data_IF_983965251718
#
_entry.id   IF_983965251718
#
_cell.length_a   1.000
_cell.length_b   1.000
_cell.length_c   1.000
_cell.angle_alpha   90.00
_cell.angle_beta   90.00
_cell.angle_gamma   90.00
#
_symmetry.space_group_name_H-M   'P 1'
#
loop_
_entity.id
_entity.type
_entity.pdbx_description
1 polymer ?
#
# COMPACT_ATOMS: atom_id res chain seq x y z
N UNK A 1 -45.19 37.76 -46.02
CA UNK A 1 -46.38 37.74 -45.26
C UNK A 1 -46.95 37.34 -43.90
N UNK A 2 -47.37 37.76 -43.12
CA UNK A 2 -47.87 37.01 -41.79
C UNK A 2 -49.29 36.24 -42.39
N UNK A 3 -49.93 35.21 -41.93
CA UNK A 3 -50.99 35.55 -40.83
C UNK A 3 -50.68 34.83 -39.62
N UNK A 4 -51.35 35.55 -38.58
CA UNK A 4 -51.88 34.74 -36.78
C UNK A 4 -53.02 35.12 -36.29
N UNK A 5 -53.54 34.60 -35.61
CA UNK A 5 -54.48 33.39 -35.17
C UNK A 5 -55.76 33.56 -35.11
N UNK A 6 -56.43 32.52 -34.68
CA UNK A 6 -57.28 32.77 -33.38
C UNK A 6 -56.76 31.20 -32.42
N UNK A 7 -57.34 31.02 -31.75
CA UNK A 7 -57.50 31.30 -30.24
C UNK A 7 -57.33 29.86 -28.95
N UNK A 8 -56.57 30.40 -28.02
CA UNK A 8 -56.65 30.82 -26.18
C UNK A 8 -58.07 29.98 -25.73
N UNK A 9 -57.21 29.04 -24.76
CA UNK A 9 -58.13 29.00 -23.61
C UNK A 9 -57.18 28.54 -22.06
N UNK A 10 -57.32 29.44 -21.19
CA UNK A 10 -56.50 29.52 -19.69
C UNK A 10 -57.37 29.10 -18.62
N UNK A 11 -56.11 27.93 -18.39
CA UNK A 11 -56.53 27.81 -16.85
C UNK A 11 -55.37 27.84 -15.59
N UNK A 12 -55.22 28.00 -14.28
CA UNK A 12 -54.29 29.45 -13.90
C UNK A 12 -53.94 28.45 -12.11
N UNK A 13 -52.91 28.73 -11.85
CA UNK A 13 -52.21 28.42 -10.72
C UNK A 13 -52.74 27.63 -9.65
N UNK A 14 -51.65 27.50 -8.82
CA UNK A 14 -50.01 27.89 -8.48
C UNK A 14 -49.50 27.17 -7.85
N UNK A 15 -48.04 27.04 -7.90
CA UNK A 15 -47.75 27.58 -6.98
C UNK A 15 -45.82 27.76 -7.12
N UNK A 16 -44.97 29.03 -7.00
CA UNK A 16 -43.45 29.54 -6.27
C UNK A 16 -42.61 28.49 -7.21
N UNK A 17 -41.51 28.84 -7.53
CA UNK A 17 -40.30 28.96 -7.59
C UNK A 17 -39.91 28.90 -6.40
N UNK A 18 -38.13 28.40 -6.16
CA UNK A 18 -37.11 28.80 -6.72
C UNK A 18 -36.33 27.68 -7.30
N UNK A 19 -34.78 28.21 -8.10
CA UNK A 19 -33.77 27.81 -7.99
C UNK A 19 -32.84 27.45 -7.24
N UNK A 20 -32.13 26.14 -6.96
CA UNK A 20 -31.44 26.46 -5.75
C UNK A 20 -29.52 25.18 -6.42
N UNK A 21 -28.68 25.63 -6.08
CA UNK A 21 -27.35 25.29 -6.58
C UNK A 21 -26.92 24.16 -6.36
N UNK A 22 -26.62 22.84 -6.53
CA UNK A 22 -25.76 21.94 -5.60
C UNK A 22 -24.23 22.15 -5.22
N UNK A 23 -24.25 22.65 -4.16
CA UNK A 23 -22.83 23.64 -3.99
C UNK A 23 -21.63 22.27 -4.43
N UNK A 24 -20.83 22.39 -4.47
CA UNK A 24 -19.04 21.84 -4.41
C UNK A 24 -18.50 21.72 -2.93
N UNK A 25 -19.02 21.12 -1.88
CA UNK A 25 -18.55 20.31 -0.79
C UNK A 25 -17.19 20.52 -0.87
N UNK A 26 -16.23 21.32 -1.12
CA UNK A 26 -14.95 21.61 -0.84
C UNK A 26 -14.98 21.61 0.75
N UNK A 27 -14.13 20.44 1.45
CA UNK A 27 -13.83 20.03 2.39
C UNK A 27 -12.72 21.08 2.69
N UNK A 28 -12.39 22.16 4.32
CA UNK A 28 -11.68 23.04 4.19
C UNK A 28 -10.62 22.22 5.37
N UNK A 29 -9.55 22.16 5.54
CA UNK A 29 -8.16 21.83 5.86
C UNK A 29 -8.13 22.47 7.16
N UNK A 30 -9.60 22.24 8.30
CA UNK A 30 -9.32 22.40 9.78
C UNK A 30 -9.40 21.24 10.27
N UNK A 31 -8.75 20.23 10.58
CA UNK A 31 -8.83 19.57 12.14
C UNK A 31 -7.04 19.24 12.00
N UNK A 32 -6.67 20.31 12.11
CA UNK A 32 -4.55 19.73 12.20
C UNK A 32 -4.44 20.54 13.43
N UNK A 33 -5.38 21.51 13.63
CA UNK A 33 -4.92 22.95 14.95
C UNK A 33 -5.94 22.15 16.20
N UNK A 34 -6.11 21.56 16.96
CA UNK A 34 -6.43 21.35 18.40
C UNK A 34 -5.89 20.54 19.44
N UNK A 35 -4.46 19.70 18.94
CA UNK A 35 -3.51 19.41 19.70
C UNK A 35 -2.20 19.85 19.68
N UNK A 36 -1.84 21.28 20.25
CA UNK A 36 -1.16 22.20 20.71
C UNK A 36 -0.86 23.22 20.42
N UNK A 37 -2.27 23.53 21.88
CA UNK A 37 -1.85 24.69 22.21
C UNK A 37 -1.78 24.52 24.02
N UNK A 38 -1.70 23.14 24.86
CA UNK A 38 -1.54 23.58 25.91
C UNK A 38 -0.39 23.20 26.23
N UNK A 39 0.82 23.62 25.72
CA UNK A 39 2.24 23.38 25.58
C UNK A 39 3.22 24.46 25.21
N UNK A 40 2.50 25.41 25.46
CA UNK A 40 3.26 26.84 25.27
C UNK A 40 2.67 28.23 26.66
N UNK A 41 2.45 28.06 27.62
CA UNK A 41 2.41 28.50 29.01
C UNK A 41 3.19 28.27 30.07
N UNK A 42 4.19 27.60 29.52
CA UNK A 42 5.07 27.01 30.91
C UNK A 42 6.31 28.15 30.68
N UNK A 43 6.52 28.62 29.75
CA UNK A 43 8.09 29.25 29.32
C UNK A 43 8.23 30.48 28.78
N UNK A 44 7.40 31.48 29.97
CA UNK A 44 7.92 32.92 29.19
C UNK A 44 7.28 33.42 30.93
N UNK A 45 8.27 33.29 31.98
CA UNK A 45 8.82 34.91 33.09
C UNK A 45 9.88 34.57 33.64
N UNK A 46 10.70 35.72 33.70
CA UNK A 46 11.54 35.66 34.58
C UNK A 46 11.59 37.08 35.01
N UNK A 47 12.26 37.00 36.09
CA UNK A 47 12.51 38.46 36.95
C UNK A 47 11.64 39.64 37.58
N UNK A 48 11.10 39.26 38.46
CA UNK A 48 11.40 40.84 39.53
C UNK A 48 11.57 40.47 40.98
N UNK A 49 11.88 40.99 41.93
CA UNK A 49 12.49 41.17 43.12
C UNK A 49 11.70 41.23 44.50
N UNK A 50 12.36 40.45 45.62
CA UNK A 50 12.53 40.73 47.00
C UNK A 50 11.20 39.98 47.80
N UNK A 51 11.45 39.43 48.81
CA UNK A 51 11.41 39.47 50.19
C UNK A 51 10.48 38.47 51.15
N UNK A 52 10.87 38.41 51.76
CA UNK A 52 10.32 37.30 53.10
C UNK A 52 9.90 36.20 52.99
N UNK A 53 9.97 34.82 53.61
CA UNK A 53 10.72 35.15 55.17
C UNK A 53 9.86 33.35 56.22
N UNK A 54 10.71 32.71 56.16
CA UNK A 54 9.96 31.48 57.48
C UNK A 54 8.45 30.64 56.47
N UNK A 55 8.46 29.59 57.18
CA UNK A 55 8.95 28.15 57.84
C UNK A 55 8.69 26.75 57.58
N UNK A 56 9.48 25.92 57.02
CA UNK A 56 9.47 25.01 58.19
C UNK A 56 9.93 24.04 57.95
N UNK A 57 10.88 23.60 58.83
CA UNK A 57 11.64 22.86 59.07
C UNK A 57 11.38 21.26 59.13
N UNK A 58 11.89 20.09 58.48
CA UNK A 58 11.65 18.30 59.06
C UNK A 58 11.53 17.44 58.18
N UNK A 59 12.08 16.43 58.11
CA UNK A 59 13.15 15.21 58.74
C UNK A 59 13.63 14.91 57.57
N UNK A 60 14.61 14.76 57.59
CA UNK A 60 16.31 13.58 56.92
C UNK A 60 16.62 13.28 58.19
N UNK A 61 16.62 11.78 58.04
CA UNK A 61 18.22 11.46 58.04
C UNK A 61 18.22 9.85 57.17
N UNK A 62 19.07 10.14 56.09
CA UNK A 62 20.71 9.80 55.84
C UNK A 62 21.58 8.05 56.55
N UNK A 63 21.88 7.78 55.67
CA UNK A 63 23.04 7.32 55.53
C UNK A 63 23.83 6.96 54.55
N UNK A 64 25.09 6.53 54.18
CA UNK A 64 25.36 5.79 53.42
C UNK A 64 26.93 4.95 53.37
N UNK A 65 27.13 4.25 52.81
CA UNK A 65 28.81 3.38 52.19
C UNK A 65 28.50 2.12 52.40
N UNK A 66 29.39 1.37 51.57
CA UNK A 66 30.34 0.64 51.78
C UNK A 66 30.09 -0.89 51.66
N UNK A 67 30.30 -1.14 50.02
CA UNK A 67 30.94 -2.05 49.05
C UNK A 67 30.97 -3.72 50.42
N UNK A 68 30.94 -4.88 49.68
CA UNK A 68 31.61 -5.91 49.67
C UNK A 68 31.05 -7.18 48.65
N UNK A 69 31.75 -8.21 48.20
CA UNK A 69 31.70 -8.95 47.52
C UNK A 69 30.67 -10.29 47.39
N UNK A 70 30.40 -10.88 46.30
CA UNK A 70 30.20 -11.97 45.54
C UNK A 70 29.60 -13.10 45.92
N UNK A 71 28.62 -14.24 45.53
CA UNK A 71 28.65 -15.00 44.58
C UNK A 71 27.88 -15.09 42.86
N UNK A 72 28.34 -15.13 42.05
CA UNK A 72 27.43 -16.11 41.06
C UNK A 72 26.57 -16.94 41.33
N UNK A 73 25.17 -17.12 41.48
CA UNK A 73 24.07 -18.01 40.57
C UNK A 73 22.74 -17.53 40.97
N UNK A 74 22.37 -18.39 40.12
CA UNK A 74 20.46 -18.11 40.12
C UNK A 74 19.90 -16.61 39.54
N UNK A 75 20.00 -16.73 37.92
CA UNK A 75 19.21 -16.03 36.75
C UNK A 75 19.50 -16.52 35.87
N UNK A 76 19.21 -18.04 35.22
CA UNK A 76 18.97 -18.05 33.91
C UNK A 76 18.04 -18.92 33.93
N UNK A 77 17.14 -18.41 32.65
CA UNK A 77 15.41 -19.34 32.46
C UNK A 77 14.62 -18.49 33.15
N UNK A 78 13.73 -17.22 32.67
CA UNK A 78 12.72 -16.93 32.34
C UNK A 78 12.32 -15.27 31.82
N UNK A 79 12.84 -15.33 30.70
CA UNK A 79 12.03 -14.44 29.98
C UNK A 79 11.44 -14.53 28.15
N UNK A 80 10.53 -15.71 28.70
CA UNK A 80 10.14 -15.87 27.55
C UNK A 80 9.00 -14.73 27.24
N UNK A 81 9.31 -13.94 26.28
CA UNK A 81 8.44 -12.66 25.15
C UNK A 81 6.96 -13.58 25.48
N UNK A 82 6.21 -13.16 26.36
CA UNK A 82 4.39 -13.60 25.70
C UNK A 82 4.15 -12.18 24.98
N UNK A 83 3.56 -12.07 23.92
CA UNK A 83 3.19 -11.10 23.05
C UNK A 83 1.27 -11.11 23.37
N UNK A 84 1.53 -10.11 24.43
CA UNK A 84 0.09 -9.73 24.79
C UNK A 84 -0.60 -8.21 24.27
N UNK A 85 -1.26 -8.57 22.87
CA UNK A 85 -2.05 -7.70 22.36
C UNK A 85 -3.35 -7.39 23.22
N UNK A 86 -3.73 -6.37 23.52
CA UNK A 86 -5.04 -6.12 24.16
C UNK A 86 -6.26 -6.72 23.25
N UNK A 87 -6.28 -7.43 22.86
CA UNK A 87 -7.44 -7.87 22.19
C UNK A 87 -8.82 -7.54 23.38
N UNK A 88 -9.60 -7.07 23.28
CA UNK A 88 -10.98 -6.88 23.63
C UNK A 88 -11.32 -8.31 23.43
N UNK A 89 -11.47 -9.56 24.22
CA UNK A 89 -12.10 -10.86 23.95
C UNK A 89 -13.70 -10.78 24.64
N UNK A 90 -13.82 -9.98 23.81
CA UNK A 90 -15.80 -10.50 23.75
C UNK A 90 -15.77 -12.37 23.10
N UNK A 91 -16.29 -13.08 23.78
CA UNK A 91 -16.58 -14.23 23.41
C UNK A 91 -17.15 -14.22 21.93
N UNK A 92 -16.90 -14.39 20.89
CA UNK A 92 -17.58 -15.05 19.76
C UNK A 92 -17.69 -16.59 19.95
N UNK A 93 -19.28 -16.36 20.05
CA UNK A 93 -19.19 -17.96 20.05
C UNK A 93 -19.29 -18.22 18.06
N UNK A 94 -18.63 -19.25 18.64
CA UNK A 94 -17.86 -19.72 17.16
C UNK A 94 -18.49 -20.87 16.30
N UNK A 95 -20.15 -21.31 17.59
CA UNK A 95 -20.91 -21.81 16.85
C UNK A 95 -22.14 -21.33 16.10
N UNK A 96 -22.52 -20.08 15.55
CA UNK A 96 -23.88 -19.27 15.56
C UNK A 96 -23.47 -19.51 14.04
N UNK A 97 -24.03 -19.28 13.12
CA UNK A 97 -24.33 -20.05 11.95
C UNK A 97 -24.00 -18.27 10.99
N UNK A 98 -22.83 -17.79 10.53
CA UNK A 98 -22.92 -16.49 10.00
C UNK A 98 -24.12 -15.75 9.24
N UNK A 99 -24.86 -16.86 8.95
CA UNK A 99 -25.73 -16.79 7.41
C UNK A 99 -25.34 -17.12 5.90
N UNK A 100 -25.97 -16.70 5.44
CA UNK A 100 -25.53 -17.18 4.04
C UNK A 100 -24.41 -16.20 3.42
N UNK A 101 -23.31 -16.96 2.49
CA UNK A 101 -22.23 -16.73 1.47
C UNK A 101 -23.09 -15.56 0.62
N UNK A 102 -22.86 -14.23 0.68
CA UNK A 102 -23.29 -13.33 -0.60
C UNK A 102 -22.37 -13.03 -1.16
N UNK A 103 -20.73 -13.58 -1.26
CA UNK A 103 -19.67 -13.12 -2.31
C UNK A 103 -18.72 -14.40 -2.15
N UNK A 104 -18.34 -15.10 -3.24
CA UNK A 104 -17.35 -15.92 -3.01
C UNK A 104 -16.29 -15.75 -4.40
N UNK A 105 -15.22 -16.05 -4.12
CA UNK A 105 -13.77 -16.80 -5.53
C UNK A 105 -13.42 -18.12 -4.50
N UNK A 106 -13.93 -19.16 -5.48
CA UNK A 106 -13.93 -20.69 -4.93
C UNK A 106 -12.53 -20.99 -4.26
N UNK A 107 -12.21 -21.60 -2.84
CA UNK A 107 -10.91 -21.21 -2.35
C UNK A 107 -9.73 -20.43 -2.27
N UNK A 108 -10.50 -18.61 -2.05
CA UNK A 108 -9.94 -17.70 -2.06
C UNK A 108 -10.36 -17.32 -0.89
N UNK A 109 -11.64 -16.85 -0.80
CA UNK A 109 -12.20 -16.05 -0.06
C UNK A 109 -14.20 -16.40 -0.27
N UNK A 110 -14.37 -16.10 1.15
CA UNK A 110 -16.08 -16.14 1.22
C UNK A 110 -16.02 -14.88 2.33
N UNK A 111 -17.48 -14.60 1.84
CA UNK A 111 -17.95 -12.94 2.53
C UNK A 111 -19.41 -13.65 2.99
N UNK A 112 -19.74 -13.95 4.46
CA UNK A 112 -20.99 -13.88 4.86
C UNK A 112 -22.37 -12.18 5.07
N UNK A 113 -23.38 -12.95 5.28
CA UNK A 113 -23.87 -11.54 5.22
C UNK A 113 -23.86 -10.57 6.36
N UNK A 114 -23.92 -11.35 7.46
CA UNK A 114 -23.10 -11.10 8.72
C UNK A 114 -22.14 -10.37 8.72
N UNK A 115 -21.43 -9.92 7.72
CA UNK A 115 -19.96 -8.92 7.49
C UNK A 115 -18.66 -10.26 7.82
N UNK A 116 -18.98 -11.48 8.42
CA UNK A 116 -17.75 -12.71 8.91
C UNK A 116 -17.47 -12.82 7.40
N UNK A 117 -15.58 -13.00 7.00
CA UNK A 117 -14.49 -12.95 6.11
C UNK A 117 -14.04 -14.30 6.22
N UNK A 118 -14.03 -15.37 5.62
CA UNK A 118 -13.61 -16.65 5.43
C UNK A 118 -12.16 -16.03 4.11
N UNK A 119 -11.12 -16.81 4.55
CA UNK A 119 -9.46 -17.17 3.55
C UNK A 119 -9.12 -18.11 4.20
N UNK A 120 -9.35 -19.33 3.10
CA UNK A 120 -8.91 -20.57 2.85
C UNK A 120 -7.28 -20.33 3.16
N UNK A 121 -6.07 -20.85 4.11
CA UNK A 121 -5.00 -20.65 3.68
C UNK A 121 -4.31 -21.60 2.42
N UNK A 122 -4.67 -21.11 1.29
CA UNK A 122 -4.51 -21.20 -0.37
C UNK A 122 -2.91 -21.42 -0.44
N UNK A 123 -1.98 -20.78 0.63
CA UNK A 123 -0.48 -20.55 -0.18
C UNK A 123 -0.33 -20.38 1.69
N UNK A 124 1.27 -21.12 1.91
CA UNK A 124 1.90 -20.86 3.51
C UNK A 124 2.52 -19.54 3.60
N UNK A 125 2.49 -18.87 4.62
CA UNK A 125 3.43 -18.08 4.81
C UNK A 125 4.47 -18.79 5.49
N UNK A 126 5.61 -17.76 5.49
CA UNK A 126 7.34 -17.66 5.80
C UNK A 126 7.62 -16.87 6.58
N UNK A 127 8.32 -16.94 7.75
CA UNK A 127 8.82 -15.95 8.08
C UNK A 127 9.98 -15.48 7.64
N UNK A 128 10.37 -14.43 8.29
CA UNK A 128 11.67 -13.19 7.94
C UNK A 128 12.76 -14.37 8.16
N UNK A 129 13.95 -14.97 7.14
CA UNK A 129 15.32 -15.28 7.61
C UNK A 129 16.29 -14.35 7.53
N UNK A 130 16.89 -14.06 8.46
CA UNK A 130 18.77 -13.35 8.73
C UNK A 130 19.35 -13.93 7.41
N UNK A 131 19.17 -14.44 6.68
CA UNK A 131 20.01 -14.83 5.58
C UNK A 131 19.48 -15.97 4.58
N UNK A 132 19.13 -15.81 3.03
CA UNK A 132 19.13 -16.55 2.33
C UNK A 132 20.47 -17.42 1.43
N UNK A 133 21.30 -18.12 1.80
CA UNK A 133 22.68 -18.32 1.46
C UNK A 133 22.57 -18.89 -0.18
N UNK A 134 21.67 -19.25 -0.76
CA UNK A 134 21.64 -19.34 -2.09
C UNK A 134 21.35 -17.63 -2.78
N UNK A 135 20.91 -17.15 -2.55
CA UNK A 135 20.37 -15.51 -3.23
C UNK A 135 21.65 -14.32 -2.40
N UNK A 136 22.27 -14.90 -1.77
CA UNK A 136 22.24 -13.42 -0.50
C UNK A 136 21.98 -12.12 0.10
N UNK A 137 20.76 -12.88 0.39
CA UNK A 137 19.48 -11.62 0.96
C UNK A 137 19.48 -11.52 2.41
N UNK A 138 19.48 -10.80 2.87
CA UNK A 138 18.74 -10.68 4.06
C UNK A 138 17.24 -10.69 4.49
N UNK A 139 16.52 -10.79 5.11
CA UNK A 139 14.86 -10.64 4.95
C UNK A 139 14.87 -10.33 6.90
N UNK A 140 13.80 -9.04 6.87
CA UNK A 140 13.82 -8.78 8.25
C UNK A 140 12.18 -8.27 7.88
N UNK A 141 11.38 -8.05 9.35
CA UNK A 141 9.88 -7.79 9.02
C UNK A 141 10.02 -7.05 10.20
N UNK A 142 9.12 -5.62 9.67
CA UNK A 142 9.30 -4.29 10.53
C UNK A 142 7.56 -3.87 10.70
N UNK A 143 7.05 -3.22 11.83
CA UNK A 143 5.93 -2.69 12.05
C UNK A 143 6.33 -0.98 11.75
N UNK A 144 5.14 -1.10 10.38
CA UNK A 144 4.67 0.87 9.83
C UNK A 144 4.15 1.48 10.32
N UNK A 145 3.14 0.91 10.83
CA UNK A 145 1.90 1.21 11.43
C UNK A 145 0.60 0.12 12.45
N UNK A 146 1.26 0.79 13.48
CA UNK A 146 0.18 0.02 14.94
C UNK A 146 -0.98 -0.25 15.15
N UNK A 147 -2.14 1.14 14.78
CA UNK A 147 -2.96 1.17 14.43
C UNK A 147 -3.84 0.29 13.49
N UNK A 148 -3.20 0.22 12.48
CA UNK A 148 -3.79 -0.34 11.05
C UNK A 148 -2.78 -1.64 10.73
N UNK A 149 -2.60 -2.06 11.97
CA UNK A 149 -1.49 -3.50 11.44
C UNK A 149 -0.96 -3.38 10.24
N UNK A 150 -0.48 -2.37 9.42
CA UNK A 150 0.27 -2.47 8.89
C UNK A 150 2.04 -2.46 9.10
N UNK A 151 2.47 -3.46 8.13
CA UNK A 151 3.77 -3.63 8.40
C UNK A 151 4.54 -4.02 6.97
N UNK A 152 5.50 -4.32 6.66
CA UNK A 152 6.38 -4.62 5.81
C UNK A 152 7.62 -5.44 6.03
N UNK A 153 7.80 -5.97 4.81
CA UNK A 153 9.35 -7.28 4.66
C UNK A 153 10.43 -6.61 3.92
N UNK A 154 11.46 -6.22 4.34
CA UNK A 154 12.07 -5.86 3.59
C UNK A 154 12.88 -7.38 3.16
N UNK A 155 13.80 -7.23 1.98
CA UNK A 155 14.90 -7.74 1.72
C UNK A 155 15.81 -6.74 1.08
N UNK A 156 16.95 -7.19 1.58
CA UNK A 156 18.57 -6.62 1.43
C UNK A 156 19.16 -7.21 0.63
N UNK A 157 20.14 -7.29 -0.66
CA UNK A 157 21.01 -7.95 -1.13
C UNK A 157 22.47 -8.02 -0.39
N UNK A 158 23.25 -8.42 -0.07
CA UNK A 158 24.66 -8.24 0.14
C UNK A 158 25.28 -7.53 -0.71
N UNK A 159 25.91 -6.29 -0.44
CA UNK A 159 26.20 -4.78 -1.02
C UNK A 159 27.12 -3.75 -0.28
N UNK A 160 28.10 -3.69 -1.00
CA UNK A 160 29.12 -2.25 -0.77
C UNK A 160 28.83 -0.69 -0.86
N UNK A 161 28.01 -0.50 -1.89
CA UNK A 161 27.18 0.43 -1.63
C UNK A 161 25.95 0.39 -1.40
N UNK A 162 25.23 1.67 -1.45
CA UNK A 162 23.57 1.74 -1.40
C UNK A 162 22.97 1.51 -2.81
N UNK A 163 22.12 1.16 -2.77
CA UNK A 163 21.25 0.44 -3.43
C UNK A 163 20.04 1.30 -3.94
N UNK A 164 19.11 1.17 -5.28
CA UNK A 164 17.54 2.30 -4.94
C UNK A 164 16.74 0.88 -4.11
N UNK A 165 15.72 1.89 -4.00
CA UNK A 165 14.44 1.31 -2.72
C UNK A 165 13.62 1.11 -3.78
N UNK A 166 12.69 -0.01 -3.81
CA UNK A 166 11.80 -0.40 -4.21
C UNK A 166 10.53 -0.97 -3.45
N UNK A 167 9.65 0.30 -3.44
CA UNK A 167 8.46 -0.43 -2.20
C UNK A 167 7.52 -1.05 -3.39
N UNK A 168 6.98 -2.33 -2.67
CA UNK A 168 6.66 -3.06 -3.17
C UNK A 168 4.94 -3.85 -2.54
N UNK A 169 3.97 -3.55 -3.53
CA UNK A 169 2.64 -4.06 -3.06
C UNK A 169 2.36 -5.15 -3.57
N UNK A 170 2.18 -6.48 -3.17
CA UNK A 170 1.36 -7.88 -3.41
C UNK A 170 0.34 -7.48 -4.18
N UNK A 171 0.10 -8.68 -5.24
CA UNK A 171 -1.51 -8.92 -5.51
C UNK A 171 -2.08 -9.24 -4.99
N UNK A 172 -3.26 -9.86 -5.55
CA UNK A 172 -4.30 -10.78 -4.94
C UNK A 172 -5.99 -9.76 -4.69
N UNK A 173 -6.22 -9.26 -5.72
CA UNK A 173 -7.31 -8.81 -6.21
C UNK A 173 -8.18 -7.32 -4.97
N UNK A 174 -6.96 -6.86 -4.05
CA UNK A 174 -7.58 -6.15 -2.39
C UNK A 174 -7.82 -7.18 -1.13
N UNK A 175 -8.09 -8.45 -1.35
CA UNK A 175 -9.16 -9.18 -1.03
C UNK A 175 -8.13 -10.24 -0.32
N UNK A 176 -7.19 -10.78 -0.95
CA UNK A 176 -6.28 -11.70 -0.42
C UNK A 176 -4.94 -11.23 -0.77
N UNK A 177 -3.71 -12.49 -0.12
CA UNK A 177 -2.29 -11.82 0.02
C UNK A 177 -1.55 -11.53 1.23
N UNK A 178 -0.51 -11.83 1.45
CA UNK A 178 -0.17 -10.92 2.41
C UNK A 178 2.10 -11.10 1.67
N UNK A 179 2.61 -9.75 2.34
CA UNK A 179 3.90 -9.76 1.85
C UNK A 179 4.41 -11.13 2.80
N UNK A 180 3.88 -11.86 3.99
CA UNK A 180 4.81 -13.42 4.27
C UNK A 180 4.63 -14.27 3.47
N UNK A 181 3.53 -14.24 2.48
CA UNK A 181 3.44 -15.69 1.62
C UNK A 181 4.88 -16.19 0.38
N UNK A 182 4.35 -17.35 1.03
CA UNK A 182 5.95 -18.20 0.30
C UNK A 182 6.54 -17.89 -1.26
N UNK A 183 5.24 -17.21 -2.07
CA UNK A 183 5.55 -17.02 -3.74
C UNK A 183 6.48 -15.53 -3.33
N UNK A 184 5.68 -14.55 -2.91
CA UNK A 184 6.04 -13.50 -2.71
C UNK A 184 7.77 -13.37 -2.08
N UNK A 185 7.60 -14.16 -1.31
CA UNK A 185 9.55 -14.34 -0.66
C UNK A 185 10.03 -14.61 -1.36
N UNK A 186 9.52 -15.87 -2.26
CA UNK A 186 10.74 -16.60 -2.98
C UNK A 186 11.18 -15.63 -4.18
N UNK A 187 9.98 -14.66 -4.49
CA UNK A 187 9.74 -13.84 -5.97
C UNK A 187 10.85 -12.88 -5.71
N UNK A 188 10.22 -12.26 -4.39
CA UNK A 188 11.11 -10.76 -3.60
C UNK A 188 12.62 -10.35 -3.49
N UNK A 189 13.04 -11.95 -3.02
CA UNK A 189 14.23 -12.46 -2.36
C UNK A 189 15.44 -12.59 -3.89
N UNK A 190 14.54 -12.84 -5.42
CA UNK A 190 15.09 -12.93 -6.48
C UNK A 190 14.85 -12.02 -7.04
N UNK A 191 14.33 -10.77 -7.28
CA UNK A 191 13.83 -9.90 -7.63
C UNK A 191 15.19 -8.88 -7.12
N UNK A 192 15.10 -8.99 -5.46
CA UNK A 192 16.07 -7.65 -5.06
C UNK A 192 17.61 -8.56 -5.40
N UNK A 193 18.37 -9.68 -5.39
CA UNK A 193 19.33 -10.08 -5.87
C UNK A 193 19.83 -9.84 -7.19
N UNK A 194 18.87 -9.72 -8.33
CA UNK A 194 18.97 -10.02 -9.84
C UNK A 194 18.68 -8.31 -9.98
N UNK A 195 18.11 -7.67 -9.75
CA UNK A 195 17.95 -5.96 -10.01
C UNK A 195 19.15 -5.28 -9.47
N UNK A 196 19.59 -5.82 -7.96
CA UNK A 196 20.29 -5.11 -7.08
C UNK A 196 19.94 -3.85 -6.23
N UNK A 197 18.74 -4.10 -5.96
CA UNK A 197 17.49 -3.00 -5.00
C UNK A 197 17.06 -3.29 -3.59
N UNK A 198 17.69 -2.90 -2.51
CA UNK A 198 16.71 -3.47 -1.27
C UNK A 198 15.13 -3.04 -1.70
N UNK A 199 14.13 -4.06 -1.30
CA UNK A 199 12.75 -4.39 -1.22
C UNK A 199 12.38 -3.54 -0.08
N UNK A 200 11.26 -3.46 -0.02
CA UNK A 200 9.79 -2.76 0.94
C UNK A 200 8.64 -3.51 0.70
N UNK A 201 8.61 -4.89 1.29
CA UNK A 201 7.22 -5.71 0.51
C UNK A 201 6.10 -5.24 1.67
N UNK A 202 5.12 -4.14 1.38
CA UNK A 202 3.96 -3.75 2.38
C UNK A 202 3.06 -5.20 2.42
N UNK A 203 2.38 -5.04 3.37
CA UNK A 203 1.46 -5.95 3.83
C UNK A 203 0.31 -4.85 4.33
N UNK A 204 -0.49 -4.62 3.33
CA UNK A 204 -1.66 -3.68 3.47
C UNK A 204 -3.12 -3.88 4.37
N UNK A 205 -4.06 -3.28 4.76
CA UNK A 205 -5.02 -4.03 4.69
C UNK A 205 -5.58 -4.43 4.07
N UNK A 206 -6.59 -5.62 3.73
CA UNK A 206 -7.38 -6.17 2.89
C UNK A 206 -8.75 -5.75 3.10
N UNK A 207 -9.72 -5.89 1.85
CA UNK A 207 -11.13 -6.01 1.45
C UNK A 207 -11.79 -7.13 1.22
N UNK A 208 -13.15 -7.42 1.93
CA UNK A 208 -13.74 -5.99 2.27
C UNK A 208 -13.80 -5.53 3.59
N UNK A 209 -13.35 -5.88 4.46
CA UNK A 209 -12.87 -5.29 6.29
C UNK A 209 -12.18 -3.90 6.00
N UNK A 210 -11.97 -3.60 5.05
CA UNK A 210 -11.18 -2.64 4.74
C UNK A 210 -11.12 -2.23 3.26
N UNK A 211 -12.20 -1.87 2.96
CA UNK A 211 -12.65 -1.25 1.01
C UNK A 211 -11.80 -0.39 0.91
N UNK A 212 -11.21 0.20 -0.70
CA UNK A 212 -10.47 1.02 -0.80
C UNK A 212 -11.24 2.63 -0.60
N UNK A 213 -10.66 3.16 0.06
CA UNK A 213 -9.08 3.75 -0.37
C UNK A 213 -7.89 2.66 0.81
N UNK A 214 -8.34 2.20 1.85
CA UNK A 214 -7.95 1.78 2.57
C UNK A 214 -6.25 1.11 1.88
N UNK A 215 -5.67 0.54 1.69
CA UNK A 215 -4.73 0.09 0.67
C UNK A 215 -4.27 1.26 0.30
N UNK A 216 -4.84 1.95 -0.26
CA UNK A 216 -3.96 2.87 -0.88
C UNK A 216 -3.59 4.30 0.84
N UNK A 217 -3.92 4.61 0.94
CA UNK A 217 -3.96 4.88 2.21
C UNK A 217 -2.75 4.64 3.21
N UNK A 218 -2.74 3.02 3.20
CA UNK A 218 -1.42 2.28 3.83
C UNK A 218 -0.26 2.58 2.86
N UNK A 219 -0.13 2.23 1.68
CA UNK A 219 1.26 2.84 0.95
C UNK A 219 1.59 3.90 0.71
N UNK A 220 0.71 4.93 1.12
CA UNK A 220 1.17 6.58 1.47
C UNK A 220 1.64 6.78 3.19
N UNK A 221 0.95 5.91 3.89
CA UNK A 221 1.57 5.88 5.19
C UNK A 221 3.09 5.13 5.66
N UNK A 222 2.96 4.43 4.57
CA UNK A 222 4.62 3.28 4.44
C UNK A 222 5.48 4.27 3.79
N UNK A 223 5.12 5.44 2.54
CA UNK A 223 6.28 6.30 2.27
C UNK A 223 6.43 7.23 3.12
N UNK A 224 5.63 7.43 4.06
CA UNK A 224 6.06 8.49 4.98
C UNK A 224 6.73 8.60 6.32
N UNK A 225 6.32 6.72 6.26
CA UNK A 225 7.46 6.35 7.43
C UNK A 225 9.07 5.73 6.79
N UNK A 226 8.61 5.18 5.42
CA UNK A 226 10.60 5.60 4.79
C UNK A 226 10.83 6.66 4.59
N UNK A 227 10.47 7.53 5.10
CA UNK A 227 10.67 9.56 4.77
C UNK A 227 11.33 9.67 6.27
N UNK A 228 10.60 8.69 7.19
CA UNK A 228 11.01 9.23 8.93
C UNK A 228 11.97 8.07 9.72
N UNK A 229 12.51 7.29 8.67
CA UNK A 229 13.45 6.61 8.81
C UNK A 229 14.75 7.18 7.82
N UNK A 230 14.35 7.82 6.71
CA UNK A 230 15.68 7.99 6.30
C UNK A 230 15.76 9.87 7.05
N UNK A 231 15.21 10.42 7.34
CA UNK A 231 15.63 11.35 8.14
C UNK A 231 16.35 11.51 9.56
N UNK A 232 15.79 10.08 10.61
CA UNK A 232 16.38 9.92 11.60
C UNK A 232 17.48 9.39 11.36
N UNK A 233 17.72 8.31 10.39
CA UNK A 233 19.33 8.23 9.97
C UNK A 233 19.64 9.25 9.39
N UNK A 234 19.84 10.01 8.97
CA UNK A 234 20.32 11.78 8.45
C UNK A 234 21.07 12.33 10.02
N UNK A 235 20.04 12.41 10.95
CA UNK A 235 20.13 13.03 12.05
C UNK A 235 20.98 12.44 12.98
N UNK A 236 21.51 10.90 13.03
CA UNK A 236 21.93 9.96 13.91
C UNK A 236 23.36 9.89 13.16
N UNK A 237 23.93 10.10 12.19
CA UNK A 237 25.18 9.73 11.67
C UNK A 237 26.33 10.04 12.15
N UNK A 238 26.91 9.12 12.93
CA UNK A 238 28.00 9.28 13.67
C UNK A 238 27.81 9.44 15.14
N UNK A 239 26.79 9.25 15.84
CA UNK A 239 26.43 9.38 17.20
C UNK A 239 26.54 7.71 17.69
N UNK A 240 26.64 7.03 16.76
CA UNK A 240 26.93 5.56 17.70
C UNK A 240 25.48 4.79 17.65
N UNK A 241 24.26 5.43 17.37
CA UNK A 241 23.01 4.89 17.83
C UNK A 241 22.97 3.80 16.75
N UNK A 242 22.11 2.75 16.98
CA UNK A 242 21.59 1.72 15.73
C UNK A 242 20.66 1.81 14.92
N UNK A 243 21.20 2.79 13.71
CA UNK A 243 20.83 2.45 12.41
C UNK A 243 20.21 1.49 11.93
N UNK A 244 18.79 1.27 11.46
CA UNK A 244 18.48 0.44 11.13
C UNK A 244 19.12 -0.98 9.98
N UNK A 245 19.26 -1.63 10.10
CA UNK A 245 20.08 -3.03 9.24
C UNK A 245 19.86 -2.94 7.96
N UNK A 246 18.96 -1.86 7.06
CA UNK A 246 18.81 -1.94 5.56
C UNK A 246 18.84 -0.56 5.04
N UNK A 247 18.66 0.91 6.19
CA UNK A 247 19.11 1.93 5.81
C UNK A 247 19.95 2.42 5.41
N UNK A 248 21.07 1.82 6.15
CA UNK A 248 22.81 1.94 5.42
C UNK A 248 22.80 1.08 4.17
N UNK A 249 22.08 0.62 3.62
CA UNK A 249 22.09 0.06 2.18
C UNK A 249 21.02 0.87 1.23
N UNK A 250 20.45 1.80 1.95
CA UNK A 250 19.22 2.10 1.05
C UNK A 250 19.66 4.08 0.46
N UNK A 251 19.55 3.80 -1.28
CA UNK A 251 19.91 5.08 -1.33
C UNK A 251 18.17 6.16 -1.58
N UNK A 252 18.19 6.67 -0.84
CA UNK A 252 16.78 7.47 -0.42
C UNK A 252 16.91 8.25 -1.46
N UNK A 253 17.42 8.55 -2.48
CA UNK A 253 17.38 9.68 -3.59
C UNK A 253 17.14 8.79 -5.12
N UNK A 254 16.82 7.76 -4.97
CA UNK A 254 16.50 6.41 -5.88
C UNK A 254 15.39 5.70 -5.71
N UNK A 255 14.03 5.91 -5.19
CA UNK A 255 12.86 5.15 -4.90
C UNK A 255 12.12 5.09 -6.09
N UNK A 256 11.28 3.84 -6.19
CA UNK A 256 10.73 3.38 -6.91
C UNK A 256 9.48 2.52 -6.03
N UNK A 257 8.34 2.53 -7.07
CA UNK A 257 7.19 1.90 -6.25
C UNK A 257 6.73 0.58 -7.29
N UNK A 258 6.12 -0.27 -7.08
CA UNK A 258 5.85 -1.50 -8.16
C UNK A 258 4.80 -2.46 -7.12
N UNK A 259 4.65 -3.23 -7.60
CA UNK A 259 3.70 -4.36 -7.46
C UNK A 259 3.06 -5.15 -8.56
N UNK A 260 2.25 -6.35 -8.19
CA UNK A 260 1.57 -6.99 -8.93
C UNK A 260 0.07 -6.94 -9.14
N UNK A 261 -0.60 -7.03 -10.09
CA UNK A 261 -2.40 -6.97 -9.89
C UNK A 261 -2.48 -5.80 -9.45
N UNK A 262 -3.14 -6.26 -8.68
CA UNK A 262 -3.93 -5.59 -7.12
C UNK A 262 -2.98 -3.95 -6.45
N UNK A 263 -1.51 -4.73 -6.30
CA UNK A 263 -0.37 -4.54 -5.73
C UNK A 263 0.02 -3.38 -6.92
N UNK A 264 0.15 -3.54 -8.39
CA UNK A 264 0.36 -2.55 -9.21
C UNK A 264 -0.53 -1.03 -9.29
N UNK A 265 -1.87 -1.91 -9.01
CA UNK A 265 -2.83 -0.93 -8.94
C UNK A 265 -2.68 0.36 -7.24
N UNK A 266 -2.78 -0.28 -6.57
CA UNK A 266 -1.96 0.55 -5.34
C UNK A 266 -0.83 1.31 -5.90
N UNK A 267 0.29 1.03 -6.01
CA UNK A 267 1.70 1.85 -6.66
C UNK A 267 1.08 2.43 -7.40
N UNK A 268 0.17 2.73 -8.36
CA UNK A 268 -0.44 3.47 -8.99
C UNK A 268 -0.92 4.74 -8.62
N UNK A 269 -1.84 4.37 -8.02
CA UNK A 269 -2.52 5.80 -7.00
C UNK A 269 -2.13 6.37 -6.16
N UNK A 270 -0.85 5.56 -5.05
CA UNK A 270 -0.26 6.08 -4.06
C UNK A 270 1.04 7.13 -5.47
N UNK A 271 1.25 6.98 -6.07
CA UNK A 271 2.03 7.76 -7.16
C UNK A 271 1.46 9.20 -7.50
N UNK A 272 0.19 8.89 -8.15
CA UNK A 272 -1.14 9.69 -8.67
C UNK A 272 -0.97 10.58 -7.69
N UNK A 273 -1.41 10.10 -6.17
CA UNK A 273 -1.68 10.92 -4.69
C UNK A 273 -0.47 12.16 -4.73
N UNK A 274 0.55 11.17 -4.50
CA UNK A 274 2.45 12.03 -4.24
C UNK A 274 2.15 13.40 -5.43
N UNK A 275 1.94 12.81 -6.83
CA UNK A 275 2.25 13.68 -7.55
C UNK A 275 1.00 14.56 -7.32
N UNK A 276 0.00 14.48 -7.22
CA UNK A 276 -0.90 15.81 -7.16
C UNK A 276 -0.96 16.78 -5.85
N UNK A 277 0.39 16.43 -5.40
CA UNK A 277 1.06 17.53 -4.15
C UNK A 277 2.46 17.97 -4.52
N UNK A 278 2.76 18.07 -5.56
CA UNK A 278 4.19 18.00 -6.49
C UNK A 278 5.17 17.51 -5.65
N UNK A 279 4.79 15.94 -5.10
CA UNK A 279 5.51 15.26 -3.92
C UNK A 279 6.31 15.91 -2.63
N UNK A 280 5.52 17.42 -2.45
CA UNK A 280 6.47 18.11 -1.61
C UNK A 280 6.24 17.09 -0.15
N UNK A 281 5.26 16.44 -0.10
CA UNK A 281 5.41 15.93 1.50
C UNK A 281 6.50 14.64 1.33
N UNK A 282 6.93 14.21 0.43
CA UNK A 282 7.63 13.48 0.19
C UNK A 282 9.13 13.66 0.22
N UNK A 283 9.49 15.17 0.27
CA UNK A 283 10.74 15.03 0.37
C UNK A 283 11.62 15.50 1.61
N UNK A 284 13.18 15.23 1.51
CA UNK A 284 13.70 14.33 0.54
C UNK A 284 13.68 13.21 0.00
N UNK A 285 12.47 12.73 0.13
CA UNK A 285 12.51 11.28 -0.61
C UNK A 285 12.34 11.58 -2.80
N UNK A 286 13.37 10.83 -3.59
CA UNK A 286 12.78 10.53 -4.72
C UNK A 286 12.47 10.31 -5.44
N UNK A 287 10.93 9.86 -5.92
CA UNK A 287 10.57 8.90 -6.64
C UNK A 287 11.13 8.96 -8.48
N UNK A 288 11.16 8.25 -8.36
CA UNK A 288 12.09 7.87 -9.90
C UNK A 288 10.99 6.91 -10.88
N UNK A 289 10.39 6.31 -10.60
CA UNK A 289 9.65 5.82 -11.30
C UNK A 289 8.23 4.59 -10.91
N UNK A 290 7.68 3.82 -11.60
CA UNK A 290 6.65 2.87 -11.11
C UNK A 290 7.01 1.70 -12.25
N UNK A 291 6.85 0.45 -11.51
CA UNK A 291 7.18 -0.45 -12.06
C UNK A 291 5.45 -1.59 -11.82
N UNK A 292 4.94 -1.76 -12.73
CA UNK A 292 3.28 -2.06 -12.60
C UNK A 292 3.59 -3.51 -13.55
N UNK A 293 3.11 -4.57 -12.92
CA UNK A 293 3.50 -5.93 -13.40
C UNK A 293 1.81 -6.51 -13.28
N UNK A 294 1.29 -6.72 -14.58
CA UNK A 294 0.34 -7.40 -15.15
C UNK A 294 -1.36 -6.26 -14.09
N UNK A 295 -0.75 -4.36 -14.23
CA UNK A 295 -1.97 -3.93 -13.42
C UNK A 295 -3.62 -4.43 -13.26
N UNK A 296 -4.23 -4.12 -11.97
CA UNK A 296 -5.39 -4.63 -12.10
C UNK A 296 -6.03 -3.20 -12.34
N UNK A 297 -6.81 -3.39 -13.51
CA UNK A 297 -7.46 -2.12 -13.64
C UNK A 297 -8.87 -2.70 -14.77
N UNK A 298 -9.89 -1.90 -14.50
CA UNK A 298 -11.24 -2.27 -15.50
C UNK A 298 -12.01 -1.40 -15.64
N UNK A 299 -13.22 -1.79 -15.33
CA UNK A 299 -14.65 -1.06 -16.15
C UNK A 299 -15.52 -1.50 -16.76
N UNK A 300 -16.73 -0.97 -16.60
CA UNK A 300 -17.91 -1.59 -16.77
C UNK A 300 -18.00 -2.09 -18.25
N UNK A 301 -17.69 -1.16 -19.54
CA UNK A 301 -17.79 -2.11 -21.02
C UNK A 301 -16.56 -2.60 -20.57
N UNK A 302 -16.75 -4.09 -21.37
CA UNK A 302 -15.83 -5.00 -21.71
C UNK A 302 -14.78 -5.28 -22.56
N UNK A 303 -13.31 -4.92 -22.12
CA UNK A 303 -12.47 -5.37 -23.48
C UNK A 303 -12.20 -6.29 -24.03
N UNK A 304 -11.75 -6.91 -25.29
CA UNK A 304 -11.77 -8.27 -26.17
C UNK A 304 -10.77 -9.10 -25.61
N UNK A 305 -10.15 -9.04 -24.67
CA UNK A 305 -9.56 -9.92 -23.81
C UNK A 305 -10.16 -10.24 -22.64
N UNK A 306 -10.93 -9.65 -22.29
CA UNK A 306 -12.43 -9.58 -20.86
C UNK A 306 -13.52 -10.93 -21.55
N UNK A 307 -13.45 -10.35 -22.43
CA UNK A 307 -14.42 -11.43 -23.62
C UNK A 307 -14.33 -12.79 -24.12
N UNK A 308 -13.13 -12.60 -24.82
CA UNK A 308 -12.57 -13.47 -25.32
C UNK A 308 -11.75 -14.43 -25.21
N UNK A 309 -10.60 -14.34 -24.12
CA UNK A 309 -9.85 -15.14 -23.64
C UNK A 309 -10.06 -16.29 -22.89
N UNK A 310 -9.42 -17.39 -23.44
CA UNK A 310 -9.52 -18.53 -23.07
C UNK A 310 -9.60 -18.88 -21.36
N UNK A 311 -10.17 -18.97 -20.28
CA UNK A 311 -9.70 -18.82 -18.61
C UNK A 311 -9.87 -20.37 -18.17
N UNK A 312 -8.85 -20.93 -18.38
CA UNK A 312 -8.58 -22.25 -18.02
C UNK A 312 -8.55 -22.48 -16.34
N UNK A 313 -9.49 -23.72 -16.08
CA UNK A 313 -9.63 -23.61 -14.38
C UNK A 313 -8.19 -23.31 -13.42
N UNK A 314 -7.13 -23.35 -13.79
CA UNK A 314 -5.53 -22.98 -13.52
C UNK A 314 -5.09 -21.68 -13.25
N UNK A 315 -5.97 -21.01 -13.71
CA UNK A 315 -5.85 -19.40 -14.35
C UNK A 315 -5.99 -18.70 -13.13
N UNK A 316 -5.11 -17.79 -12.32
CA UNK A 316 -4.78 -16.85 -11.46
C UNK A 316 -5.62 -15.56 -11.49
N UNK A 317 -6.40 -15.34 -12.30
CA UNK A 317 -7.44 -14.46 -12.52
C UNK A 317 -8.62 -15.01 -13.67
N UNK A 318 -9.83 -14.96 -13.51
CA UNK A 318 -10.95 -15.03 -14.50
C UNK A 318 -12.08 -13.92 -14.19
N UNK A 319 -12.76 -14.27 -15.02
CA UNK A 319 -13.93 -12.57 -15.28
C UNK A 319 -14.78 -12.95 -13.95
N UNK A 320 -15.26 -13.68 -13.43
CA UNK A 320 -16.33 -13.72 -12.26
C UNK A 320 -15.23 -13.36 -10.98
N UNK A 321 -13.71 -14.17 -11.17
CA UNK A 321 -12.91 -13.31 -9.70
C UNK A 321 -13.08 -12.21 -9.79
N UNK A 322 -12.48 -11.60 -10.89
CA UNK A 322 -12.20 -9.90 -11.27
C UNK A 322 -13.39 -9.34 -10.84
N UNK A 323 -14.64 -9.73 -11.15
CA UNK A 323 -16.02 -8.85 -11.03
C UNK A 323 -16.02 -8.66 -9.66
N UNK A 324 -15.81 -9.99 -8.73
CA UNK A 324 -16.09 -10.56 -7.50
C UNK A 324 -14.90 -9.74 -6.62
N UNK A 325 -13.57 -9.26 -7.13
CA UNK A 325 -12.66 -8.70 -6.08
C UNK A 325 -13.25 -7.26 -6.55
N UNK A 326 -13.80 -6.66 -7.70
CA UNK A 326 -13.96 -5.63 -7.70
C UNK A 326 -15.18 -4.78 -6.85
N UNK A 327 -16.62 -5.93 -6.60
CA UNK A 327 -17.26 -5.72 -5.54
C UNK A 327 -17.11 -5.56 -4.22
N UNK A 328 -15.98 -6.06 -4.01
CA UNK A 328 -15.33 -6.67 -2.72
C UNK A 328 -14.47 -4.92 -2.58
N UNK A 329 -13.27 -4.45 -3.35
CA UNK A 329 -12.53 -3.55 -3.05
C UNK A 329 -13.35 -2.42 -3.03
N UNK A 330 -14.07 -2.28 -3.96
CA UNK A 330 -14.99 -0.79 -3.94
C UNK A 330 -15.46 0.05 -2.93
N UNK A 331 -15.84 1.02 -2.52
CA UNK A 331 -16.71 1.59 -2.01
C UNK A 331 -18.23 1.13 -2.45
N UNK A 332 -18.73 0.93 -1.57
CA UNK A 332 -20.51 0.55 -1.21
C UNK A 332 -21.41 1.74 -2.33
N UNK A 333 -21.99 0.91 -3.48
CA UNK A 333 -22.76 2.03 -4.26
C UNK A 333 -21.81 2.02 -5.32
N UNK A 334 -20.20 1.92 -5.83
CA UNK A 334 -19.71 2.04 -7.15
C UNK A 334 -19.90 1.30 -7.49
N UNK A 335 -19.15 1.12 -9.13
CA UNK A 335 -19.71 0.25 -9.89
C UNK A 335 -17.99 0.53 -10.81
N UNK A 336 -17.77 -0.19 -11.48
CA UNK A 336 -15.97 -0.40 -12.31
C UNK A 336 -16.01 0.74 -13.11
N UNK A 337 -16.61 1.64 -13.60
CA UNK A 337 -15.94 2.61 -14.04
C UNK A 337 -15.76 3.78 -12.84
N UNK A 338 -15.43 3.29 -11.49
CA UNK A 338 -15.05 4.33 -10.34
C UNK A 338 -13.44 4.50 -10.86
N UNK A 339 -12.42 5.65 -10.34
CA UNK A 339 -11.46 5.98 -11.01
C UNK A 339 -10.11 4.45 -10.97
N UNK A 340 -10.77 4.17 -9.66
CA UNK A 340 -9.94 3.38 -8.84
C UNK A 340 -9.64 1.69 -9.20
N UNK A 341 -10.17 1.63 -10.03
CA UNK A 341 -10.75 0.33 -10.90
C UNK A 341 -10.09 1.09 -12.43
N UNK A 342 -11.22 2.06 -13.14
CA UNK A 342 -10.91 2.32 -14.46
C UNK A 342 -10.14 3.70 -14.37
N UNK A 343 -8.82 3.61 -14.57
CA UNK A 343 -7.91 4.80 -14.43
C UNK A 343 -7.73 5.77 -15.56
N UNK A 344 -8.69 5.44 -16.39
CA UNK A 344 -9.22 6.27 -17.82
C UNK A 344 -10.32 7.48 -17.92
N UNK A 345 -11.19 6.56 -16.92
CA UNK A 345 -12.86 7.31 -16.91
C UNK A 345 -12.21 8.77 -16.36
N UNK A 346 -12.88 9.91 -17.91
CA UNK A 346 -12.45 11.04 -17.29
C UNK A 346 -11.40 11.68 -17.30
N UNK A 347 -10.50 11.62 -17.65
CA UNK A 347 -9.03 11.37 -17.32
C UNK A 347 -9.15 13.04 -18.27
N UNK A 348 -8.50 13.94 -18.10
CA UNK A 348 -7.97 15.30 -19.16
C UNK A 348 -6.26 15.00 -19.36
N UNK A 349 -5.98 14.11 -20.03
CA UNK A 349 -4.44 13.77 -20.64
C UNK A 349 -3.39 14.99 -20.03
N UNK A 350 -3.80 16.45 -19.78
CA UNK A 350 -3.12 17.34 -19.68
C UNK A 350 -2.75 17.42 -17.84
N UNK A 351 -3.26 16.88 -17.18
CA UNK A 351 -3.32 16.80 -15.89
C UNK A 351 -3.14 15.55 -15.32
N UNK A 352 -2.48 14.33 -16.05
CA UNK A 352 -2.16 13.15 -15.29
C UNK A 352 -0.74 13.54 -15.24
N UNK A 353 -0.04 13.71 -13.72
CA UNK A 353 0.88 13.79 -13.13
C UNK A 353 1.15 12.04 -13.20
N UNK A 354 2.06 11.56 -13.95
CA UNK A 354 2.39 10.26 -14.08
C UNK A 354 3.64 10.27 -13.95
N UNK A 355 4.64 9.72 -12.89
CA UNK A 355 5.76 9.55 -12.95
C UNK A 355 6.41 8.80 -14.32
N UNK A 356 7.75 8.36 -15.07
CA UNK A 356 7.71 7.24 -15.61
C UNK A 356 7.49 5.80 -14.99
N UNK A 357 7.25 5.35 -15.41
CA UNK A 357 6.32 4.28 -15.54
C UNK A 357 6.91 2.91 -16.61
N UNK A 358 7.26 2.04 -15.81
CA UNK A 358 7.41 0.19 -17.17
C UNK A 358 6.07 -0.57 -16.54
N UNK A 359 5.12 -0.97 -17.33
CA UNK A 359 4.35 -1.67 -17.49
C UNK A 359 4.68 -3.33 -17.96
N UNK A 360 4.74 -4.60 -17.56
CA UNK A 360 4.94 -5.60 -17.43
C UNK A 360 3.54 -5.86 -17.91
N UNK A 361 3.17 -6.59 -18.80
CA UNK A 361 1.82 -7.78 -19.66
C UNK A 361 2.07 -8.57 -19.81
N UNK A 362 1.00 -9.84 -19.55
CA UNK A 362 1.11 -10.89 -20.03
C UNK A 362 -0.07 -11.13 -21.16
N UNK A 363 0.45 -12.17 -22.16
CA UNK A 363 -0.30 -12.35 -23.36
C UNK A 363 -1.30 -13.35 -23.34
N UNK A 364 -1.58 -13.63 -22.15
CA UNK A 364 -2.56 -14.65 -21.59
C UNK A 364 -3.49 -13.91 -20.33
N UNK A 365 -3.60 -13.08 -20.14
CA UNK A 365 -4.30 -12.36 -18.94
C UNK A 365 -5.81 -11.61 -19.91
N UNK A 366 -6.54 -11.63 -19.28
CA UNK A 366 -7.84 -10.82 -19.68
C UNK A 366 -7.85 -9.26 -19.08
N UNK A 367 -6.69 -9.09 -18.39
CA UNK A 367 -6.25 -7.82 -17.98
C UNK A 367 -5.26 -7.31 -19.84
N UNK A 368 -5.12 -7.90 -19.99
CA UNK A 368 -3.97 -7.10 -21.47
C UNK A 368 -4.23 -6.21 -21.96
N UNK A 369 -5.88 -6.28 -22.58
CA UNK A 369 -6.07 -5.15 -23.28
C UNK A 369 -6.26 -3.87 -22.00
N UNK A 370 -6.84 -3.69 -21.53
CA UNK A 370 -6.53 -2.62 -20.15
C UNK A 370 -5.65 -2.12 -20.02
N UNK A 371 -4.54 -3.39 -20.27
CA UNK A 371 -2.97 -2.78 -19.78
C UNK A 371 -1.91 -2.19 -20.69
N UNK A 372 -2.61 -2.45 -22.33
CA UNK A 372 -2.42 -1.97 -23.29
C UNK A 372 -3.16 -0.04 -23.30
N UNK A 373 -4.91 0.16 -23.53
CA UNK A 373 -4.81 1.02 -23.56
C UNK A 373 -4.47 2.32 -22.45
N UNK A 374 -4.24 1.52 -20.76
CA UNK A 374 -3.83 2.08 -20.11
C UNK A 374 -2.12 2.94 -21.05
N UNK A 375 -1.26 1.90 -21.32
CA UNK A 375 -0.24 2.47 -21.73
C UNK A 375 -0.17 3.39 -22.87
N UNK A 376 -1.20 3.10 -24.00
CA UNK A 376 -1.65 3.69 -25.17
C UNK A 376 -1.93 5.20 -24.76
N UNK A 377 -2.85 5.35 -23.56
CA UNK A 377 -3.44 6.30 -23.24
C UNK A 377 -2.24 7.34 -22.37
N UNK A 378 -1.39 6.91 -21.61
CA UNK A 378 -0.36 7.54 -21.01
C UNK A 378 0.76 8.00 -22.05
N UNK A 379 1.11 7.31 -23.12
CA UNK A 379 2.11 7.64 -24.42
C UNK A 379 1.16 9.01 -25.48
N UNK A 380 0.21 8.72 -25.54
CA UNK A 380 -0.94 9.95 -25.92
C UNK A 380 -0.97 11.12 -25.49
N UNK A 381 -1.09 10.79 -23.97
CA UNK A 381 -0.36 11.80 -23.23
C UNK A 381 0.79 12.52 -22.91
N UNK A 382 1.75 11.76 -23.98
CA UNK A 382 3.29 12.70 -23.67
C UNK A 382 3.68 12.31 -22.41
N UNK A 383 3.42 10.86 -21.70
CA UNK A 383 3.80 10.55 -20.43
C UNK A 383 5.31 9.39 -20.71
N UNK A 384 6.25 9.19 -20.21
CA UNK A 384 7.35 8.32 -20.72
C UNK A 384 6.83 6.58 -19.46
N UNK A 385 5.97 6.22 -20.65
CA UNK A 385 5.75 5.12 -20.52
C UNK A 385 6.67 3.86 -21.06
N UNK A 386 7.25 2.58 -20.62
CA UNK A 386 7.79 1.42 -21.48
C UNK A 386 6.58 0.66 -20.74
N UNK A 387 6.62 -0.25 -22.14
CA UNK A 387 5.90 -1.45 -21.61
C UNK A 387 6.77 -2.76 -22.26
N UNK A 388 6.43 -4.20 -21.91
CA UNK A 388 6.45 -5.01 -22.39
C UNK A 388 5.74 -6.52 -22.23
N UNK A 389 5.66 -7.22 -23.41
CA UNK A 389 4.51 -8.05 -23.32
C UNK A 389 4.82 -9.46 -23.42
N UNK A 390 4.83 -10.45 -22.17
CA UNK A 390 5.27 -11.80 -22.10
C UNK A 390 4.50 -12.20 -22.63
N UNK A 391 5.05 -13.29 -23.65
CA UNK A 391 4.17 -14.05 -24.40
C UNK A 391 4.47 -15.62 -23.80
N UNK A 392 3.13 -16.27 -24.03
CA UNK A 392 2.85 -17.90 -23.67
C UNK A 392 2.81 -17.24 -22.04
N UNK A 393 2.55 -16.62 -21.18
CA UNK A 393 2.23 -16.85 -19.79
C UNK A 393 0.71 -15.23 -19.84
N UNK A 394 0.08 -15.94 -18.28
CA UNK A 394 -1.33 -15.69 -18.13
C UNK A 394 -0.51 -14.81 -16.68
N UNK A 395 -1.73 -14.34 -16.24
CA UNK A 395 -1.78 -13.65 -14.98
C UNK A 395 -1.06 -13.91 -13.70
N UNK A 396 -0.06 -13.09 -12.67
CA UNK A 396 0.56 -13.61 -12.05
C UNK A 396 1.12 -14.57 -12.03
N UNK A 397 2.22 -14.50 -13.44
CA UNK A 397 3.07 -15.77 -13.94
C UNK A 397 3.96 -16.01 -13.05
N UNK A 398 5.04 -14.93 -12.44
CA UNK A 398 6.43 -14.48 -12.18
C UNK A 398 6.19 -15.08 -10.31
N UNK A 399 4.59 -15.56 -10.16
CA UNK A 399 4.59 -15.43 -8.69
C UNK A 399 3.84 -16.51 -8.32
N UNK A 400 3.18 -17.47 -8.90
CA UNK A 400 2.41 -18.58 -9.08
C UNK A 400 2.33 -19.72 -10.28
N UNK A 401 3.60 -19.05 -11.07
CA UNK A 401 3.50 -20.08 -12.27
C UNK A 401 4.71 -21.04 -12.14
N UNK A 402 5.17 -22.32 -11.85
CA UNK A 402 6.22 -23.33 -11.82
C UNK A 402 6.54 -23.70 -13.30
N UNK A 403 5.78 -23.17 -14.09
CA UNK A 403 6.23 -23.26 -16.06
C UNK A 403 7.33 -23.10 -16.19
N UNK A 404 7.94 -24.24 -17.40
CA UNK A 404 9.11 -23.89 -18.03
C UNK A 404 9.14 -22.33 -18.57
N UNK A 405 8.46 -21.63 -19.31
CA UNK A 405 8.02 -20.64 -20.07
C UNK A 405 8.35 -19.65 -19.05
N UNK A 406 7.05 -19.70 -17.58
CA UNK A 406 6.75 -19.03 -16.77
C UNK A 406 8.26 -18.69 -16.24
N UNK A 407 9.38 -19.91 -15.73
CA UNK A 407 10.56 -19.47 -15.09
C UNK A 407 11.04 -18.36 -16.06
N UNK A 408 11.26 -18.53 -17.70
CA UNK A 408 11.94 -17.99 -18.57
C UNK A 408 11.32 -16.24 -18.86
N UNK A 409 10.07 -16.14 -18.45
CA UNK A 409 9.36 -15.18 -18.86
C UNK A 409 9.95 -14.04 -17.43
N UNK A 410 10.23 -14.53 -16.24
CA UNK A 410 10.20 -14.53 -15.40
C UNK A 410 12.02 -13.52 -14.96
N UNK A 411 13.14 -14.36 -15.69
CA UNK A 411 14.08 -13.99 -15.92
C UNK A 411 14.44 -12.63 -16.31
N UNK A 412 13.49 -12.36 -17.98
CA UNK A 412 12.95 -11.11 -18.80
C UNK A 412 12.50 -10.34 -18.09
N UNK A 413 11.61 -10.66 -17.44
CA UNK A 413 10.88 -9.08 -16.82
C UNK A 413 11.92 -8.85 -15.14
N UNK A 414 12.65 -9.93 -14.82
CA UNK A 414 13.83 -9.24 -13.82
C UNK A 414 14.81 -8.40 -14.68
N UNK A 415 15.24 -8.76 -15.43
CA UNK A 415 15.92 -8.16 -16.85
C UNK A 415 15.44 -6.60 -17.07
N UNK A 416 14.52 -6.87 -17.60
CA UNK A 416 13.50 -5.34 -17.89
C UNK A 416 12.85 -4.45 -16.68
N UNK A 417 12.93 -5.05 -15.38
CA UNK A 417 12.88 -4.09 -14.58
C UNK A 417 14.47 -3.57 -13.68
N UNK A 418 15.60 -4.45 -14.28
CA UNK A 418 16.74 -3.49 -14.13
C UNK A 418 17.31 -2.76 -15.07
N UNK A 419 16.91 -2.93 -16.03
CA UNK A 419 17.58 -2.07 -17.13
C UNK A 419 16.68 -0.61 -16.81
N UNK A 420 15.38 -0.62 -16.30
CA UNK A 420 14.12 0.51 -15.82
C UNK A 420 15.01 0.68 -14.55
N UNK A 421 15.43 -0.20 -13.56
CA UNK A 421 15.51 1.11 -12.64
C UNK A 421 17.23 1.45 -12.78
N UNK A 422 17.90 1.39 -13.71
CA UNK A 422 18.69 1.69 -14.10
C UNK A 422 19.05 2.98 -15.00
N UNK A 423 18.18 4.03 -14.82
CA UNK A 423 17.68 4.96 -15.74
C UNK A 423 17.03 5.80 -15.03
#
# INVERSE_FOLDING_TARGET
MCPIPPAMKTFIHPFSTPYSAFFIFSVPLTLYIYISKEWREVAKCKTSHRKSIHSLLSFFPSFLSASSYIPRKIMATLTSNVYLSPQYNVPKDHNLPHGCVVEEISGLIRVHKDGYVERPQVLPCVTASTMSPELNVTSGDMVIDSATNTWARFYVPICQHELPLLVYFHGGGFCVGSAAWSCYHNFLARLSAKVGCVIMSVNYRLAPENPLPASYDDGLRALMWVKQQMLYEQHNMGSGSNSEWWTTKCNFSSVFLGGDSAGANIAYNVATRVAACDGAALRPLSLKGLILIQPFFGGEVRTGSEKCMAQSSGSALNLAASDTYWRLALPCGSNRDHPWCNPLVKVKLEQLKVLRTLVCISEIDILKDRNLEFCDTLVRAGKRVEFELFKGVGHAFQILSKSQISKNRTKEMMARVKSFMAL
#
